data_IF_664050176855
#
_entry.id   IF_664050176855
#
_cell.length_a   1.000
_cell.length_b   1.000
_cell.length_c   1.000
_cell.angle_alpha   90.00
_cell.angle_beta   90.00
_cell.angle_gamma   90.00
#
_symmetry.space_group_name_H-M   'P 1'
#
loop_
_entity.id
_entity.type
_entity.pdbx_description
1 polymer ?
#
# COMPACT_ATOMS: atom_id res chain seq x y z
N UNK A 1 -15.26 -16.69 -5.94
CA UNK A 1 -15.12 -15.46 -7.38
C UNK A 1 -15.31 -15.71 -8.90
N UNK A 2 -14.09 -16.53 -8.87
CA UNK A 2 -13.53 -16.62 -10.55
C UNK A 2 -14.43 -17.07 -11.66
N UNK A 3 -15.69 -17.93 -11.09
CA UNK A 3 -16.95 -17.99 -11.81
C UNK A 3 -17.66 -17.15 -11.47
N UNK A 4 -18.09 -16.10 -10.90
CA UNK A 4 -19.26 -15.43 -10.64
C UNK A 4 -19.66 -14.73 -11.71
N UNK A 5 -21.30 -14.79 -12.20
CA UNK A 5 -21.56 -14.05 -13.12
C UNK A 5 -21.07 -12.42 -13.01
N UNK A 6 -20.90 -11.89 -11.53
CA UNK A 6 -20.31 -10.58 -11.36
C UNK A 6 -19.24 -10.29 -11.96
N UNK A 7 -18.04 -11.61 -11.94
CA UNK A 7 -16.99 -10.99 -12.78
C UNK A 7 -16.59 -10.40 -13.63
N UNK A 8 -15.79 -9.43 -14.07
CA UNK A 8 -15.83 -7.90 -15.39
C UNK A 8 -14.73 -9.43 -16.24
N UNK A 9 -15.54 -9.72 -17.56
CA UNK A 9 -14.89 -10.91 -18.57
C UNK A 9 -14.09 -10.35 -19.42
N UNK A 10 -14.50 -8.61 -20.07
CA UNK A 10 -14.10 -7.85 -20.81
C UNK A 10 -13.33 -6.63 -20.71
N UNK A 11 -12.84 -6.37 -21.51
CA UNK A 11 -11.96 -5.14 -21.35
C UNK A 11 -13.07 -4.08 -20.92
N UNK A 12 -12.83 -3.11 -20.27
CA UNK A 12 -13.67 -1.91 -20.11
C UNK A 12 -13.07 -0.91 -20.05
N UNK A 13 -13.25 0.52 -20.99
CA UNK A 13 -12.95 1.67 -21.70
C UNK A 13 -13.78 2.77 -20.92
N UNK A 14 -13.16 3.92 -20.55
CA UNK A 14 -14.22 5.17 -19.98
C UNK A 14 -14.81 5.50 -21.54
N UNK A 15 -16.08 5.45 -21.35
CA UNK A 15 -17.54 5.69 -22.77
C UNK A 15 -16.69 6.58 -23.61
N UNK A 16 -16.21 8.09 -22.93
CA UNK A 16 -16.36 9.26 -23.75
C UNK A 16 -14.44 9.16 -24.47
N UNK A 17 -13.92 8.41 -23.83
CA UNK A 17 -12.78 8.15 -24.46
C UNK A 17 -12.42 7.01 -25.67
N UNK A 18 -13.47 5.73 -25.40
CA UNK A 18 -13.77 5.06 -26.37
C UNK A 18 -14.12 5.71 -28.00
N UNK A 19 -15.17 6.94 -27.37
CA UNK A 19 -16.09 7.28 -28.64
C UNK A 19 -15.20 8.32 -29.66
N UNK A 20 -14.23 8.84 -28.75
CA UNK A 20 -13.33 10.05 -29.42
C UNK A 20 -12.11 8.66 -30.15
N UNK A 21 -11.98 7.97 -29.47
CA UNK A 21 -10.76 6.82 -29.92
C UNK A 21 -11.17 6.32 -31.14
N UNK A 22 -12.58 5.51 -31.45
CA UNK A 22 -13.48 5.24 -32.63
C UNK A 22 -13.58 6.34 -33.56
N UNK A 23 -13.61 7.24 -33.41
CA UNK A 23 -13.74 8.55 -34.20
C UNK A 23 -12.35 8.53 -34.99
N UNK A 24 -11.34 8.83 -34.23
CA UNK A 24 -10.00 9.53 -34.28
C UNK A 24 -9.34 8.44 -35.44
N UNK A 25 -9.96 7.00 -35.15
CA UNK A 25 -9.58 5.78 -35.79
C UNK A 25 -10.37 5.84 -37.61
N UNK A 26 -11.27 6.34 -37.39
CA UNK A 26 -12.08 6.70 -38.53
C UNK A 26 -11.15 7.72 -39.36
N UNK A 27 -11.00 8.72 -39.00
CA UNK A 27 -10.11 9.51 -39.49
C UNK A 27 -8.96 9.51 -39.91
N UNK A 28 -7.76 8.77 -39.26
CA UNK A 28 -6.76 8.60 -39.38
C UNK A 28 -6.36 6.93 -39.45
N UNK A 29 -5.55 6.47 -40.49
CA UNK A 29 -5.25 5.18 -40.79
C UNK A 29 -3.66 5.07 -39.90
N UNK A 30 -2.92 5.38 -38.95
CA UNK A 30 -2.39 5.30 -38.45
C UNK A 30 -3.10 5.50 -36.97
N UNK A 31 -3.08 4.44 -35.96
CA UNK A 31 -2.83 4.66 -34.86
C UNK A 31 -2.65 5.54 -33.56
N UNK A 32 -1.40 5.94 -34.05
CA UNK A 32 -0.80 6.90 -33.27
C UNK A 32 -0.78 8.00 -33.48
N UNK A 33 -1.18 8.71 -34.92
CA UNK A 33 -2.05 9.92 -35.40
C UNK A 33 -2.93 9.71 -34.74
N UNK A 34 -4.17 8.91 -34.43
CA UNK A 34 -5.35 8.82 -34.08
C UNK A 34 -5.28 9.28 -32.94
N UNK A 35 -4.58 8.49 -31.85
CA UNK A 35 -4.23 8.83 -30.54
C UNK A 35 -3.63 10.59 -30.48
N UNK A 36 -2.81 11.02 -31.07
CA UNK A 36 -2.23 12.44 -30.91
C UNK A 36 -3.13 13.42 -31.00
N UNK A 37 -4.35 13.14 -32.09
CA UNK A 37 -5.42 13.72 -32.13
C UNK A 37 -6.44 13.98 -30.71
N UNK A 38 -6.60 13.19 -30.14
CA UNK A 38 -7.12 13.06 -29.15
C UNK A 38 -6.58 13.23 -27.62
N UNK A 39 -5.22 13.40 -27.74
CA UNK A 39 -4.48 13.26 -26.53
C UNK A 39 -4.51 14.31 -25.53
N UNK A 40 -5.05 14.13 -24.42
CA UNK A 40 -5.43 15.06 -23.39
C UNK A 40 -6.62 15.61 -23.82
N UNK A 41 -7.69 15.37 -24.26
CA UNK A 41 -8.59 15.90 -24.76
C UNK A 41 -9.63 16.21 -23.34
N UNK A 42 -10.25 17.14 -23.08
CA UNK A 42 -11.45 17.75 -22.03
C UNK A 42 -12.56 16.61 -21.60
N UNK A 43 -13.08 15.99 -23.09
CA UNK A 43 -14.54 15.44 -23.11
C UNK A 43 -13.70 14.07 -22.10
N UNK A 44 -12.84 13.40 -22.32
CA UNK A 44 -12.62 12.40 -21.10
C UNK A 44 -11.75 12.55 -20.27
N UNK A 45 -10.79 13.24 -20.25
CA UNK A 45 -10.46 13.71 -19.16
C UNK A 45 -10.70 14.09 -18.34
N UNK A 46 -11.79 14.96 -18.05
CA UNK A 46 -12.75 15.42 -17.28
C UNK A 46 -14.16 14.46 -16.38
N UNK A 47 -13.19 13.73 -17.19
CA UNK A 47 -14.50 12.15 -16.73
C UNK A 47 -13.83 11.27 -15.59
N UNK A 48 -12.57 11.27 -15.22
CA UNK A 48 -11.71 10.82 -14.88
C UNK A 48 -12.45 10.34 -13.04
N UNK A 49 -12.91 9.36 -12.87
CA UNK A 49 -13.40 9.07 -11.37
C UNK A 49 -14.83 9.24 -11.37
N UNK A 50 -15.82 9.52 -12.67
CA UNK A 50 -16.50 9.61 -12.72
C UNK A 50 -17.50 8.26 -13.31
N UNK A 51 -16.88 7.25 -13.69
CA UNK A 51 -17.63 6.18 -13.71
C UNK A 51 -17.73 6.02 -15.34
N UNK A 52 -19.17 5.55 -15.97
CA UNK A 52 -19.16 5.83 -17.59
C UNK A 52 -18.58 4.72 -18.46
N UNK A 53 -17.91 3.67 -17.86
CA UNK A 53 -17.12 2.62 -18.66
C UNK A 53 -18.34 1.78 -19.50
N UNK A 54 -17.34 1.86 -21.00
CA UNK A 54 -18.29 1.22 -21.93
C UNK A 54 -17.24 -0.10 -22.44
N UNK A 55 -17.92 -1.38 -22.47
CA UNK A 55 -17.47 -2.19 -23.12
C UNK A 55 -16.38 -2.20 -24.40
N UNK A 56 -15.13 -3.10 -24.45
CA UNK A 56 -14.44 -3.00 -26.02
C UNK A 56 -13.60 -3.93 -25.94
N UNK A 57 -13.08 -4.33 -27.09
CA UNK A 57 -12.76 -5.68 -27.46
C UNK A 57 -11.14 -5.42 -27.25
N UNK A 58 -10.75 -6.87 -27.30
CA UNK A 58 -9.20 -6.77 -26.56
C UNK A 58 -8.28 -6.03 -27.74
N UNK A 59 -8.38 -6.39 -29.00
CA UNK A 59 -7.62 -5.82 -29.87
C UNK A 59 -8.27 -3.83 -30.39
N UNK A 60 -9.13 -3.62 -29.51
CA UNK A 60 -9.14 -2.42 -29.82
C UNK A 60 -8.43 -1.64 -28.69
N UNK A 61 -8.53 -2.42 -27.64
CA UNK A 61 -8.17 -2.14 -26.30
C UNK A 61 -6.51 -1.54 -26.41
N UNK A 62 -6.20 -3.24 -26.67
CA UNK A 62 -4.50 -3.07 -27.32
C UNK A 62 -3.95 -2.34 -28.29
N UNK A 63 -4.48 -1.70 -29.42
CA UNK A 63 -4.36 -1.15 -30.39
C UNK A 63 -4.44 0.50 -29.49
N UNK A 64 -5.43 0.78 -29.05
CA UNK A 64 -5.50 1.56 -27.97
C UNK A 64 -4.53 2.17 -26.69
N UNK A 65 -3.82 1.26 -26.55
CA UNK A 65 -2.75 1.57 -25.26
C UNK A 65 -1.49 1.25 -26.06
N UNK A 66 -0.96 0.60 -27.26
CA UNK A 66 0.04 0.36 -27.90
C UNK A 66 0.09 2.23 -28.48
N UNK A 67 -0.69 2.83 -29.22
CA UNK A 67 -0.98 3.98 -29.83
C UNK A 67 -0.61 4.83 -28.55
N UNK A 68 -1.30 5.09 -27.70
CA UNK A 68 -0.51 6.10 -26.70
C UNK A 68 0.91 5.81 -25.62
N UNK A 69 1.26 4.48 -25.73
CA UNK A 69 2.42 4.22 -25.51
C UNK A 69 3.83 4.75 -26.40
N UNK A 70 3.47 4.00 -27.88
CA UNK A 70 4.29 4.99 -29.01
C UNK A 70 4.18 6.35 -28.63
N UNK A 71 3.26 7.32 -29.04
CA UNK A 71 3.33 8.60 -28.99
C UNK A 71 4.00 9.61 -27.63
N UNK A 72 3.60 8.39 -26.69
CA UNK A 72 4.21 8.91 -25.21
C UNK A 72 5.94 8.95 -25.92
N UNK A 73 6.12 7.94 -25.89
CA UNK A 73 7.86 7.08 -26.23
C UNK A 73 8.39 8.44 -27.02
N UNK A 74 7.86 8.51 -28.05
CA UNK A 74 8.55 9.75 -29.51
C UNK A 74 8.55 11.06 -28.88
N UNK A 75 7.12 11.78 -28.26
CA UNK A 75 6.82 12.99 -27.93
C UNK A 75 7.90 12.80 -26.67
N UNK A 76 7.99 12.30 -25.45
CA UNK A 76 8.49 12.81 -24.43
C UNK A 76 9.35 11.97 -24.29
N UNK A 77 9.92 10.37 -24.58
CA UNK A 77 10.66 9.53 -24.00
C UNK A 77 9.65 8.75 -22.88
N UNK A 78 10.54 7.45 -22.94
CA UNK A 78 10.20 5.88 -22.62
C UNK A 78 10.11 6.14 -20.86
N UNK A 79 10.86 6.75 -20.79
CA UNK A 79 11.00 7.00 -19.19
C UNK A 79 9.12 8.23 -18.34
N UNK A 80 8.53 8.37 -19.06
CA UNK A 80 7.33 8.66 -18.93
C UNK A 80 6.27 7.79 -18.81
N UNK A 81 6.99 6.80 -19.10
CA UNK A 81 6.19 5.34 -18.54
C UNK A 81 6.46 4.63 -17.14
N UNK A 82 5.21 4.99 -16.58
CA UNK A 82 5.58 4.29 -15.34
C UNK A 82 4.56 2.66 -15.20
N UNK A 83 5.29 1.62 -14.25
CA UNK A 83 4.68 0.86 -13.66
C UNK A 83 4.86 0.22 -12.47
N UNK A 84 4.20 -0.26 -11.79
CA UNK A 84 4.13 -1.40 -10.51
C UNK A 84 4.22 -2.38 -10.79
N UNK A 85 5.62 -3.05 -10.19
CA UNK A 85 5.77 -4.62 -10.53
C UNK A 85 4.71 -5.15 -9.43
N UNK A 86 3.90 -6.57 -9.18
CA UNK A 86 3.09 -6.95 -8.36
C UNK A 86 4.32 -7.54 -7.17
N UNK A 87 3.16 -7.50 -6.16
CA UNK A 87 4.11 -7.93 -5.16
C UNK A 87 4.68 -9.98 -5.19
N UNK A 88 5.95 -9.70 -4.72
CA UNK A 88 7.19 -10.59 -5.03
C UNK A 88 6.28 -12.05 -4.42
N UNK A 89 5.37 -11.79 -3.40
CA UNK A 89 4.90 -12.99 -3.09
C UNK A 89 3.75 -14.03 -4.13
N UNK A 90 3.52 -12.92 -5.03
CA UNK A 90 2.69 -13.56 -6.31
C UNK A 90 3.75 -14.92 -7.33
N UNK A 91 3.05 -15.04 -8.33
CA UNK A 91 4.12 -16.21 -9.00
C UNK A 91 4.82 -15.76 -10.11
N UNK A 92 5.83 -15.86 -10.39
CA UNK A 92 6.81 -15.58 -10.86
C UNK A 92 6.48 -15.31 -12.23
N UNK A 93 5.73 -15.72 -13.24
CA UNK A 93 5.60 -15.07 -14.46
C UNK A 93 4.32 -13.82 -14.11
N UNK A 94 3.85 -13.61 -13.28
CA UNK A 94 2.88 -12.45 -12.48
C UNK A 94 4.08 -11.46 -12.74
N UNK A 95 5.00 -11.42 -11.63
CA UNK A 95 6.14 -10.19 -11.36
C UNK A 95 7.04 -9.97 -12.57
N UNK A 96 7.41 -11.34 -13.56
CA UNK A 96 8.51 -11.03 -14.69
C UNK A 96 7.46 -10.40 -16.20
N UNK A 97 6.20 -10.43 -15.97
CA UNK A 97 5.38 -10.09 -17.40
C UNK A 97 5.10 -8.39 -17.05
N UNK A 98 5.12 -7.92 -15.70
CA UNK A 98 5.19 -5.83 -16.08
C UNK A 98 6.56 -5.58 -16.05
N UNK A 99 7.63 -6.31 -15.34
CA UNK A 99 9.07 -5.91 -15.34
C UNK A 99 9.26 -6.01 -16.57
N UNK A 100 9.07 -7.02 -17.52
CA UNK A 100 9.94 -6.95 -18.21
C UNK A 100 9.53 -6.71 -19.38
N UNK A 101 7.94 -6.12 -19.74
CA UNK A 101 7.24 -5.13 -20.21
C UNK A 101 8.00 -3.84 -20.10
N UNK A 102 8.08 -3.32 -18.81
CA UNK A 102 8.20 -1.86 -18.64
C UNK A 102 10.27 -1.72 -18.94
N UNK A 103 10.68 -2.50 -18.98
CA UNK A 103 12.01 -2.98 -19.24
C UNK A 103 12.39 -2.90 -20.85
N UNK A 104 11.14 -3.73 -21.76
CA UNK A 104 11.81 -3.73 -22.56
C UNK A 104 11.44 -2.34 -23.84
N UNK A 105 10.20 -1.78 -23.18
CA UNK A 105 9.45 -0.26 -23.80
C UNK A 105 10.91 1.07 -22.97
N UNK A 106 11.55 0.55 -22.04
CA UNK A 106 12.25 1.62 -21.71
C UNK A 106 11.62 2.43 -20.93
N UNK A 107 10.66 1.84 -19.92
CA UNK A 107 9.76 2.36 -19.11
C UNK A 107 10.31 2.17 -17.63
N UNK A 108 9.81 3.05 -16.67
CA UNK A 108 10.28 3.13 -15.35
C UNK A 108 9.60 1.69 -14.75
N UNK A 109 10.10 1.19 -13.96
CA UNK A 109 9.73 0.32 -12.80
C UNK A 109 9.61 0.42 -11.68
N UNK A 110 8.36 1.03 -11.26
CA UNK A 110 8.65 1.54 -9.42
C UNK A 110 8.58 0.55 -8.65
N UNK A 111 9.32 0.46 -7.72
CA UNK A 111 8.96 -0.72 -6.78
C UNK A 111 7.59 -0.67 -5.43
N UNK A 112 7.16 -1.74 -5.70
CA UNK A 112 6.24 -1.63 -4.86
C UNK A 112 6.67 -1.73 -3.38
N UNK A 113 7.91 -1.85 -3.06
CA UNK A 113 8.38 -1.93 -1.24
C UNK A 113 8.81 -0.07 -0.98
N UNK A 114 8.73 0.78 -2.20
CA UNK A 114 9.10 2.34 -1.98
C UNK A 114 7.90 2.93 -1.62
N UNK A 115 6.87 2.08 -2.34
CA UNK A 115 5.40 3.00 -2.12
C UNK A 115 4.60 2.49 -1.00
N UNK A 116 4.62 1.29 -0.63
CA UNK A 116 3.75 0.32 0.01
C UNK A 116 4.25 0.60 2.05
N UNK A 117 3.12 0.47 2.76
CA UNK A 117 3.38 0.88 4.22
C UNK A 117 3.75 -0.55 4.38
N UNK A 118 4.55 -1.20 4.06
CA UNK A 118 5.04 -2.23 4.78
C UNK A 118 7.16 -2.02 4.93
N UNK A 119 7.37 -0.63 4.63
CA UNK A 119 8.33 0.21 4.77
C UNK A 119 8.06 1.28 6.17
N UNK A 120 8.61 0.94 6.86
CA UNK A 120 7.61 2.38 8.00
C UNK A 120 8.31 3.77 7.48
N UNK A 121 7.98 4.46 6.45
CA UNK A 121 8.49 5.80 6.27
C UNK A 121 9.11 6.51 7.03
N UNK A 122 8.75 6.35 8.86
CA UNK A 122 9.38 6.78 9.74
C UNK A 122 10.62 6.21 9.98
N UNK A 123 10.80 5.09 9.92
CA UNK A 123 12.11 4.48 10.22
C UNK A 123 13.27 5.24 9.93
N UNK A 124 13.54 5.54 8.55
CA UNK A 124 14.43 6.25 7.81
C UNK A 124 14.67 7.88 8.52
N UNK A 125 13.60 8.45 9.09
CA UNK A 125 13.70 9.59 9.35
C UNK A 125 14.21 9.73 11.02
N UNK A 126 13.99 7.83 11.78
CA UNK A 126 14.15 8.03 13.35
C UNK A 126 15.71 7.28 13.30
N UNK A 127 16.14 6.27 12.42
CA UNK A 127 17.03 5.55 12.63
C UNK A 127 17.98 5.44 11.50
N UNK A 128 17.90 6.43 10.71
CA UNK A 128 18.38 6.33 9.32
C UNK A 128 18.21 5.23 8.34
N UNK A 129 17.55 4.40 8.25
CA UNK A 129 17.51 2.76 8.14
C UNK A 129 16.05 2.50 8.50
N UNK A 130 15.81 2.25 6.78
CA UNK A 130 15.01 1.55 6.36
C UNK A 130 14.58 -0.32 6.68
N UNK A 131 14.23 -0.56 8.35
CA UNK A 131 14.24 -2.03 8.82
C UNK A 131 12.94 -2.18 9.55
N UNK A 132 12.70 -3.21 9.90
CA UNK A 132 11.77 -3.40 10.66
C UNK A 132 12.73 -5.00 11.84
N UNK A 133 12.81 -4.09 12.65
CA UNK A 133 13.71 -4.64 13.75
C UNK A 133 12.43 -3.97 15.07
N UNK A 134 12.09 -5.62 15.82
CA UNK A 134 12.63 -6.11 16.07
C UNK A 134 12.31 -7.78 15.34
N UNK A 135 12.91 -9.16 15.45
CA UNK A 135 12.44 -10.09 14.45
C UNK A 135 11.07 -10.48 15.41
N UNK A 136 10.56 -11.23 15.21
CA UNK A 136 9.10 -11.53 15.18
C UNK A 136 9.45 -12.73 16.82
N UNK A 137 10.40 -13.71 16.68
CA UNK A 137 10.72 -14.29 17.82
C UNK A 137 10.79 -13.43 19.34
N UNK A 138 11.34 -11.97 18.95
CA UNK A 138 11.85 -11.09 20.27
C UNK A 138 10.70 -10.84 20.81
N UNK A 139 9.29 -10.77 20.40
CA UNK A 139 7.84 -11.30 20.84
C UNK A 139 7.68 -12.12 22.16
N UNK A 140 8.03 -12.67 22.35
CA UNK A 140 8.30 -14.07 23.27
C UNK A 140 8.72 -13.25 24.74
N UNK A 141 9.93 -12.32 24.29
CA UNK A 141 10.17 -11.51 25.59
C UNK A 141 9.57 -10.66 25.97
N UNK A 142 8.76 -9.68 25.24
CA UNK A 142 7.63 -8.82 25.49
C UNK A 142 6.62 -9.04 26.93
N UNK A 143 6.25 -8.30 27.53
CA UNK A 143 5.29 -8.31 28.33
C UNK A 143 4.06 -7.88 28.06
N UNK A 144 4.28 -6.87 26.94
CA UNK A 144 3.25 -6.37 26.17
C UNK A 144 3.38 -6.03 24.61
N UNK A 145 2.54 -6.19 23.86
CA UNK A 145 2.57 -6.51 22.56
C UNK A 145 1.43 -5.73 21.95
N UNK A 146 1.52 -4.64 20.88
CA UNK A 146 0.37 -3.80 20.48
C UNK A 146 0.88 -4.18 18.83
N UNK A 147 -0.25 -4.95 18.54
CA UNK A 147 -0.54 -4.79 16.80
C UNK A 147 -1.43 -3.60 16.37
N UNK A 148 -0.54 -2.78 15.87
CA UNK A 148 -1.50 -1.86 15.09
C UNK A 148 -1.78 -2.30 13.79
N UNK A 149 -3.07 -2.10 12.85
CA UNK A 149 -3.48 -2.47 11.93
C UNK A 149 -3.17 -3.93 11.33
N UNK A 150 -2.43 -4.55 11.89
CA UNK A 150 -1.79 -5.68 11.57
C UNK A 150 -2.49 -7.15 11.66
N UNK A 151 -2.95 -7.69 10.73
CA UNK A 151 -3.73 -9.13 10.98
C UNK A 151 -3.19 -10.39 11.12
N UNK A 152 -1.98 -10.58 12.11
CA UNK A 152 -1.33 -10.66 11.88
C UNK A 152 -1.49 -12.47 11.72
N UNK A 153 -2.32 -12.88 12.58
CA UNK A 153 -2.99 -14.30 12.27
C UNK A 153 -3.36 -14.96 10.37
N UNK A 154 -3.76 -13.84 9.73
CA UNK A 154 -3.84 -14.15 8.41
C UNK A 154 -2.62 -13.18 7.45
N UNK A 155 -2.03 -12.05 7.92
CA UNK A 155 -0.87 -11.77 7.27
C UNK A 155 0.45 -12.01 7.16
N UNK A 156 0.39 -12.59 8.47
CA UNK A 156 2.09 -12.82 9.03
C UNK A 156 1.37 -14.31 9.32
N UNK A 157 0.89 -15.30 8.97
CA UNK A 157 0.89 -16.43 9.88
C UNK A 157 1.51 -17.09 10.54
N UNK A 158 3.08 -17.35 9.85
CA UNK A 158 4.22 -17.97 10.37
C UNK A 158 4.63 -17.20 12.00
N UNK A 159 4.25 -16.18 12.03
CA UNK A 159 4.27 -15.14 12.91
C UNK A 159 3.19 -15.12 14.17
N UNK A 160 2.36 -16.07 13.90
CA UNK A 160 0.86 -15.59 14.85
C UNK A 160 1.16 -16.82 16.12
N UNK A 161 2.00 -17.44 16.10
CA UNK A 161 2.58 -18.40 17.09
C UNK A 161 3.32 -17.49 18.21
N UNK A 162 4.42 -16.70 18.07
CA UNK A 162 4.92 -16.36 19.07
C UNK A 162 3.71 -15.30 19.93
N UNK A 163 3.03 -14.70 18.56
CA UNK A 163 2.08 -14.25 19.64
C UNK A 163 1.39 -14.86 20.89
N UNK A 164 0.50 -15.93 20.31
CA UNK A 164 -0.48 -16.77 20.77
C UNK A 164 0.47 -17.32 21.85
N UNK A 165 1.57 -17.54 21.78
CA UNK A 165 2.41 -18.52 22.77
C UNK A 165 2.57 -17.63 24.24
N UNK A 166 3.04 -16.51 23.61
CA UNK A 166 3.61 -15.52 24.14
C UNK A 166 2.25 -14.84 25.94
N UNK A 167 1.01 -15.20 24.94
CA UNK A 167 0.33 -15.03 25.93
C UNK A 167 0.53 -16.15 26.94
N UNK A 168 0.59 -17.04 26.59
CA UNK A 168 0.43 -17.81 28.09
C UNK A 168 1.91 -17.83 29.31
N UNK A 169 2.65 -16.84 29.01
CA UNK A 169 3.30 -16.75 29.99
C UNK A 169 3.06 -15.20 30.55
N UNK A 170 1.81 -14.94 29.69
CA UNK A 170 1.24 -13.75 30.78
C UNK A 170 1.46 -12.21 29.57
N UNK A 171 2.01 -12.08 28.53
CA UNK A 171 1.97 -11.11 27.69
C UNK A 171 0.55 -10.56 27.33
N UNK A 172 0.72 -9.22 27.40
CA UNK A 172 -0.65 -8.63 27.12
C UNK A 172 -1.18 -8.50 25.88
N UNK A 173 -1.47 -8.45 24.98
CA UNK A 173 -2.09 -7.92 24.05
C UNK A 173 -2.81 -6.64 23.31
N UNK A 174 -2.87 -5.38 23.01
CA UNK A 174 -3.82 -4.87 22.62
C UNK A 174 -3.70 -4.61 20.82
N UNK A 175 -4.62 -4.52 20.37
CA UNK A 175 -4.61 -4.55 18.76
C UNK A 175 -5.72 -2.97 18.97
N UNK A 176 -4.84 -2.32 17.81
CA UNK A 176 -5.37 -1.04 16.79
C UNK A 176 -5.79 -1.68 15.72
N UNK A 177 -7.32 -1.50 15.59
CA UNK A 177 -7.54 -2.06 14.38
C UNK A 177 -9.34 -1.06 13.85
N UNK A 178 -10.00 -0.65 13.27
CA UNK A 178 -11.02 -0.23 12.83
C UNK A 178 -11.67 -1.24 12.63
N UNK A 179 -11.51 -2.37 12.41
CA UNK A 179 -12.55 -3.31 11.83
C UNK A 179 -12.03 -4.61 13.46
N UNK A 180 -13.20 -5.35 13.49
CA UNK A 180 -12.89 -6.93 14.66
C UNK A 180 -12.76 -8.09 13.33
N UNK A 181 -11.14 -7.70 13.43
CA UNK A 181 -10.42 -8.87 12.69
C UNK A 181 -10.06 -10.33 13.35
N UNK A 182 -9.39 -11.14 12.40
CA UNK A 182 -8.41 -12.46 13.15
C UNK A 182 -7.96 -11.89 14.40
N UNK A 183 -7.32 -11.07 14.91
CA UNK A 183 -6.46 -10.54 15.76
C UNK A 183 -6.87 -10.00 17.01
N UNK A 184 -8.11 -9.81 16.79
CA UNK A 184 -8.65 -9.24 18.05
C UNK A 184 -8.94 -10.40 18.61
N UNK A 185 -9.37 -11.63 18.57
CA UNK A 185 -9.95 -12.47 19.12
C UNK A 185 -8.80 -13.22 19.96
N UNK A 186 -7.48 -12.23 19.64
CA UNK A 186 -6.53 -12.88 20.83
C UNK A 186 -5.64 -11.72 21.83
N UNK A 187 -6.35 -10.48 21.23
CA UNK A 187 -6.64 -9.48 22.22
C UNK A 187 -7.04 -9.56 23.64
N UNK A 188 -6.34 -8.66 24.50
CA UNK A 188 -7.11 -8.46 25.78
C UNK A 188 -7.40 -6.90 25.78
N UNK A 189 -7.33 -6.26 24.90
CA UNK A 189 -7.70 -4.92 24.65
C UNK A 189 -7.76 -4.83 23.03
N UNK A 190 -9.42 -4.63 22.68
CA UNK A 190 -9.76 -3.77 21.11
C UNK A 190 -9.08 -2.09 20.93
N UNK A 191 -8.62 -1.44 20.87
CA UNK A 191 -8.66 0.26 20.54
C UNK A 191 -9.43 -0.01 19.16
N UNK A 192 -11.04 0.37 18.43
CA UNK A 192 -11.23 0.72 17.47
C UNK A 192 -11.36 2.07 17.28
N UNK A 193 -9.99 2.37 16.32
CA UNK A 193 -9.24 3.55 16.02
C UNK A 193 -10.57 3.84 14.72
N UNK A 194 -10.96 4.77 14.45
CA UNK A 194 -11.20 5.40 13.05
C UNK A 194 -10.50 5.64 11.88
N UNK A 195 -10.52 5.70 11.23
CA UNK A 195 -9.62 5.39 9.93
C UNK A 195 -8.76 7.00 9.62
N UNK A 196 -7.71 6.82 9.95
CA UNK A 196 -7.17 8.23 9.47
C UNK A 196 -6.70 8.63 11.47
N UNK A 197 -7.03 8.44 12.30
CA UNK A 197 -6.86 8.98 13.71
C UNK A 197 -5.87 8.04 14.30
N UNK A 198 -4.90 7.40 13.74
CA UNK A 198 -4.12 6.95 14.27
C UNK A 198 -2.92 7.48 14.95
N UNK A 199 -2.49 8.96 13.88
CA UNK A 199 -1.72 9.53 14.76
C UNK A 199 -1.95 10.22 15.98
N UNK A 200 -3.34 10.42 15.83
CA UNK A 200 -3.90 10.79 17.25
C UNK A 200 -3.91 10.10 18.27
N UNK A 201 -4.54 8.59 18.40
CA UNK A 201 -4.41 7.84 18.93
C UNK A 201 -2.53 7.82 19.92
N UNK A 202 -1.87 7.96 18.98
CA UNK A 202 -0.46 7.84 18.72
C UNK A 202 -0.05 9.12 20.05
N UNK A 203 -0.71 9.90 19.39
CA UNK A 203 0.27 11.38 20.58
C UNK A 203 -0.63 11.15 21.61
N UNK A 204 -1.88 10.89 21.68
CA UNK A 204 -2.49 11.22 23.12
C UNK A 204 -1.45 9.83 24.03
N UNK A 205 -1.31 8.66 23.57
CA UNK A 205 -0.41 7.51 24.50
C UNK A 205 0.97 8.57 24.76
N UNK A 206 1.59 8.99 23.83
CA UNK A 206 3.02 9.86 24.19
C UNK A 206 2.20 10.91 24.96
N UNK A 207 1.24 11.06 24.86
CA UNK A 207 0.96 13.23 26.07
C UNK A 207 0.62 12.19 27.77
N UNK A 208 0.58 10.80 27.80
CA UNK A 208 0.26 10.83 29.12
C UNK A 208 1.07 9.87 29.71
N UNK A 209 2.24 9.62 28.91
CA UNK A 209 3.69 8.92 29.04
C UNK A 209 4.26 10.28 29.48
N UNK A 210 4.42 11.33 28.65
CA UNK A 210 4.97 12.66 28.97
C UNK A 210 4.52 13.56 30.25
N UNK A 211 3.40 13.13 30.54
CA UNK A 211 2.40 14.07 31.59
C UNK A 211 3.27 13.15 32.86
N UNK A 212 2.54 11.89 32.52
CA UNK A 212 2.41 11.11 34.16
C UNK A 212 3.95 11.26 34.65
N UNK A 213 4.80 10.67 33.79
CA UNK A 213 6.24 9.93 34.01
C UNK A 213 7.41 11.03 34.05
N UNK A 214 7.05 12.49 33.58
CA UNK A 214 8.07 13.21 33.08
C UNK A 214 7.57 14.50 33.82
N UNK A 215 6.12 15.00 33.34
CA UNK A 215 6.17 16.25 34.46
C UNK A 215 5.52 16.10 36.08
N UNK A 216 4.54 14.96 36.16
CA UNK A 216 4.06 14.89 37.37
C UNK A 216 4.59 13.60 37.79
N UNK A 217 5.84 13.38 37.85
CA UNK A 217 7.10 12.42 38.02
C UNK A 217 5.97 11.64 39.52
N UNK A 218 5.22 10.62 39.00
CA UNK A 218 4.29 9.99 39.72
C UNK A 218 4.81 8.23 39.68
N UNK A 219 6.01 8.28 38.98
CA UNK A 219 6.90 6.52 38.86
C UNK A 219 8.22 6.80 39.55
N UNK A 220 8.37 5.73 40.45
CA UNK A 220 9.18 5.81 41.13
C UNK A 220 10.32 5.13 40.33
N UNK A 221 10.32 4.51 39.26
CA UNK A 221 11.08 4.24 38.04
C UNK A 221 12.13 5.31 37.81
N UNK A 222 11.67 6.44 37.37
CA UNK A 222 12.31 7.57 37.23
C UNK A 222 13.51 7.95 38.22
N UNK A 223 12.39 8.45 39.26
CA UNK A 223 13.91 8.65 40.36
C UNK A 223 15.06 7.98 40.82
N UNK A 224 15.43 6.36 40.34
CA UNK A 224 16.30 5.21 40.32
C UNK A 224 17.17 5.63 38.80
N UNK A 225 16.38 6.31 37.51
CA UNK A 225 17.30 6.68 36.71
C UNK A 225 17.56 7.84 36.74
N UNK A 226 17.59 9.12 36.94
CA UNK A 226 17.93 10.10 38.16
C UNK A 226 19.30 9.99 38.87
N UNK A 227 19.36 9.27 39.33
CA UNK A 227 20.12 9.23 40.31
C UNK A 227 21.42 8.18 39.28
N UNK A 228 20.97 7.14 38.80
CA UNK A 228 22.15 6.83 37.86
C UNK A 228 23.05 7.37 36.97
N UNK A 229 22.24 8.61 36.04
CA UNK A 229 23.11 9.86 35.38
C UNK A 229 23.55 11.15 35.93
N UNK A 230 23.58 10.87 37.42
CA UNK A 230 24.42 12.13 38.07
C UNK A 230 25.29 11.55 38.69
N UNK A 231 25.86 9.94 38.53
CA UNK A 231 27.22 9.52 38.68
C UNK A 231 28.09 9.61 37.81
N UNK A 232 27.66 10.20 36.65
CA UNK A 232 28.83 9.93 35.35
C UNK A 232 29.22 11.06 35.50
#
# INVERSE_FOLDING_TARGET
YTYSPLRIKYPYVRGALLELWRAARAEHDDPVDAWAAIAGDPAYTSQRGKGGFARASWEEVSELLAAAHVHTIERHGPDRIDGFSPIPAMSMASYAGGTRFLSLIGGVCLSFYDWYADLPPASPQIWGDQTDVPESADWWSASYLMLWGSNVPQTRTPDAHFMTEARYRGQKVVVVSPDFAGHTKFADHWLPAAAGTDGALALSMAHVILKEFYVDRQVPYFEEEESRTTDM
#
